data_IF_713539926411
#
_entry.id   IF_713539926411
#
_cell.length_a   1.000
_cell.length_b   1.000
_cell.length_c   1.000
_cell.angle_alpha   90.00
_cell.angle_beta   90.00
_cell.angle_gamma   90.00
#
_symmetry.space_group_name_H-M   'P 1'
#
loop_
_entity.id
_entity.type
_entity.pdbx_description
1 polymer ?
#
# COMPACT_ATOMS: atom_id res chain seq x y z
N UNK A 1 -8.93 7.48 21.15
CA UNK A 1 -10.49 6.66 21.51
C UNK A 1 -9.77 5.77 21.99
N UNK A 2 -7.95 5.04 22.42
CA UNK A 2 -8.12 4.34 23.37
C UNK A 2 -8.12 2.87 23.07
N UNK A 3 -8.40 2.61 21.42
CA UNK A 3 -8.10 1.08 21.06
C UNK A 3 -7.13 0.91 20.34
N UNK A 4 -6.60 -0.35 20.49
CA UNK A 4 -5.11 -0.74 19.78
C UNK A 4 -5.08 -0.60 18.85
N UNK A 5 -4.31 0.23 18.12
CA UNK A 5 -4.49 0.78 16.83
C UNK A 5 -3.98 -0.10 16.08
N UNK A 6 -3.04 -1.47 15.72
CA UNK A 6 -2.79 -2.49 15.04
C UNK A 6 -4.31 -3.33 14.70
N UNK A 7 -4.63 -3.38 15.83
CA UNK A 7 -6.22 -3.70 15.42
C UNK A 7 -6.90 -3.55 14.78
N UNK A 8 -7.04 -2.33 14.87
CA UNK A 8 -8.00 -1.43 13.49
C UNK A 8 -7.47 -1.43 12.04
N UNK A 9 -6.11 -1.53 12.11
CA UNK A 9 -5.75 -0.96 10.84
C UNK A 9 -5.59 -3.10 10.50
N UNK A 10 -4.94 -3.41 10.74
CA UNK A 10 -4.66 -4.89 10.60
C UNK A 10 -6.52 -5.49 9.91
N UNK A 11 -7.44 -4.90 10.96
CA UNK A 11 -8.74 -5.54 10.64
C UNK A 11 -9.42 -4.76 9.33
N UNK A 12 -9.06 -3.57 8.65
CA UNK A 12 -9.26 -2.99 8.00
C UNK A 12 -8.26 -4.06 6.05
N UNK A 13 -7.15 -4.13 6.61
CA UNK A 13 -6.34 -4.88 5.82
C UNK A 13 -7.16 -6.25 5.39
N UNK A 14 -7.27 -7.17 6.47
CA UNK A 14 -8.11 -8.18 6.07
C UNK A 14 -9.15 -8.07 5.63
N UNK A 15 -10.18 -7.29 5.84
CA UNK A 15 -11.49 -7.06 5.39
C UNK A 15 -11.45 -6.71 3.62
N UNK A 16 -10.79 -5.19 3.57
CA UNK A 16 -10.21 -4.56 2.21
C UNK A 16 -9.28 -5.47 1.53
N UNK A 17 -8.43 -5.90 1.85
CA UNK A 17 -7.26 -6.25 1.05
C UNK A 17 -6.40 -5.39 1.55
N UNK A 18 -4.75 -5.90 1.05
CA UNK A 18 -3.53 -5.08 1.33
C UNK A 18 -2.94 -4.35 0.13
N UNK A 19 -3.93 -4.49 -1.24
CA UNK A 19 -3.27 -4.05 -2.40
C UNK A 19 -4.04 -2.19 -2.24
N UNK A 20 -3.39 -1.32 -2.98
CA UNK A 20 -3.47 -0.08 -3.09
C UNK A 20 -4.60 0.33 -3.64
N UNK A 21 -4.91 -1.10 -4.13
CA UNK A 21 -6.60 -0.84 -5.50
C UNK A 21 -7.85 -1.00 -3.97
N UNK A 22 -7.30 -1.83 -2.87
CA UNK A 22 -8.35 -1.94 -2.14
C UNK A 22 -10.07 -2.79 -2.66
N UNK A 23 -10.64 -2.76 -2.18
CA UNK A 23 -12.24 -3.13 -2.61
C UNK A 23 -12.82 -1.81 -3.15
N UNK A 24 -13.19 -2.22 -3.96
CA UNK A 24 -14.07 -0.86 -4.53
C UNK A 24 -15.02 0.01 -3.66
N UNK A 25 -15.45 -1.17 -2.82
CA UNK A 25 -16.27 -0.21 -1.34
C UNK A 25 -15.66 0.72 -0.09
N UNK A 26 -14.24 -0.33 -0.35
CA UNK A 26 -13.32 1.02 0.67
C UNK A 26 -13.29 2.20 -0.43
N UNK A 27 -12.55 2.08 -1.15
CA UNK A 27 -12.17 3.21 -2.54
C UNK A 27 -13.01 4.23 -2.85
N UNK A 28 -14.12 3.52 -3.18
CA UNK A 28 -14.99 4.52 -3.57
C UNK A 28 -15.91 5.31 -2.27
N UNK A 29 -16.13 4.24 -1.34
CA UNK A 29 -17.42 4.65 -0.35
C UNK A 29 -16.40 4.79 1.23
N UNK A 30 -15.27 5.08 1.18
CA UNK A 30 -14.54 4.54 2.56
C UNK A 30 -15.14 3.54 3.47
N UNK A 31 -15.96 2.52 2.99
CA UNK A 31 -16.31 1.45 3.95
C UNK A 31 -14.99 0.38 3.74
N UNK A 32 -14.37 0.28 4.80
CA UNK A 32 -13.19 -0.73 4.30
C UNK A 32 -13.73 -1.88 5.63
N UNK A 33 -14.91 -2.00 5.81
CA UNK A 33 -15.25 -3.18 7.13
C UNK A 33 -16.92 -3.74 6.25
N UNK A 34 -16.82 -3.90 5.02
CA UNK A 34 -18.21 -4.37 4.58
C UNK A 34 -19.22 -3.98 5.42
N UNK A 35 -19.40 -2.62 5.76
CA UNK A 35 -20.72 -2.00 6.88
C UNK A 35 -21.91 -1.95 6.12
N UNK A 36 -22.85 -2.66 6.50
CA UNK A 36 -23.92 -2.35 5.87
C UNK A 36 -24.61 -1.46 6.33
N UNK A 37 -25.49 -0.70 5.29
CA UNK A 37 -26.32 0.32 5.59
C UNK A 37 -27.89 0.27 6.71
N UNK A 38 -27.74 0.34 7.44
CA UNK A 38 -28.78 0.08 8.82
C UNK A 38 -30.07 1.07 8.83
N UNK A 39 -29.67 2.30 8.08
CA UNK A 39 -31.21 3.14 7.99
C UNK A 39 -30.78 4.24 8.52
N UNK A 40 -29.28 4.74 9.35
CA UNK A 40 -29.02 5.54 10.26
C UNK A 40 -27.49 6.57 9.70
N UNK A 41 -27.59 7.63 9.62
CA UNK A 41 -26.50 8.36 9.57
C UNK A 41 -25.39 8.82 10.38
N UNK A 42 -25.86 8.44 11.58
CA UNK A 42 -25.05 8.47 12.93
C UNK A 42 -24.36 9.78 13.24
N UNK A 43 -25.20 11.24 12.72
CA UNK A 43 -24.28 12.04 12.95
C UNK A 43 -23.85 12.69 11.61
N UNK A 44 -24.71 11.97 10.85
CA UNK A 44 -23.56 12.82 9.01
C UNK A 44 -22.41 12.13 8.90
N UNK A 45 -21.95 10.91 9.73
CA UNK A 45 -20.96 9.63 9.38
C UNK A 45 -21.08 9.28 8.02
N UNK A 46 -22.48 8.99 7.69
CA UNK A 46 -22.94 8.08 6.82
C UNK A 46 -23.98 9.03 6.08
N UNK A 47 -23.10 8.91 4.46
CA UNK A 47 -24.04 10.19 3.61
C UNK A 47 -25.19 9.50 2.35
N UNK A 48 -25.52 7.73 2.82
CA UNK A 48 -26.30 7.24 2.13
C UNK A 48 -25.79 5.44 2.23
N UNK A 49 -26.32 5.12 1.32
CA UNK A 49 -26.15 3.75 0.65
C UNK A 49 -26.00 3.63 -0.80
N UNK A 50 -25.37 2.15 -1.13
CA UNK A 50 -24.77 1.91 -2.37
C UNK A 50 -24.93 0.20 -2.38
N UNK A 51 -25.57 -0.19 -3.06
CA UNK A 51 -26.29 -1.48 -3.55
C UNK A 51 -24.95 -2.17 -4.08
N UNK A 52 -24.49 -3.27 -3.85
CA UNK A 52 -23.37 -4.10 -4.15
C UNK A 52 -23.49 -5.97 -3.92
N UNK A 53 -23.13 -6.13 -5.26
CA UNK A 53 -23.34 -7.95 -4.92
C UNK A 53 -22.20 -8.55 -3.72
N UNK A 54 -22.93 -9.13 -2.75
CA UNK A 54 -21.78 -9.88 -2.08
C UNK A 54 -21.61 -11.14 -2.06
N UNK A 55 -20.87 -11.93 -1.01
CA UNK A 55 -20.93 -13.65 -1.30
C UNK A 55 -21.58 -13.67 0.26
N UNK A 56 -22.49 -14.14 1.13
CA UNK A 56 -23.35 -14.59 2.30
C UNK A 56 -23.06 -15.85 2.15
N UNK A 57 -23.39 -16.68 3.70
CA UNK A 57 -23.51 -17.89 3.79
C UNK A 57 -24.40 -17.86 4.77
N UNK A 58 -25.10 -19.14 4.09
CA UNK A 58 -26.52 -19.55 4.92
C UNK A 58 -26.23 -19.94 6.31
N UNK A 59 -27.28 -20.70 7.14
CA UNK A 59 -26.68 -20.86 8.34
C UNK A 59 -26.51 -22.68 8.43
N UNK A 60 -26.29 -23.51 7.02
CA UNK A 60 -25.81 -24.03 6.79
C UNK A 60 -24.39 -24.29 6.21
N UNK A 61 -23.40 -23.02 6.28
CA UNK A 61 -22.32 -22.76 5.74
C UNK A 61 -22.78 -22.50 4.08
N UNK A 62 -23.30 -22.63 3.71
CA UNK A 62 -23.46 -22.76 1.97
C UNK A 62 -22.99 -21.25 1.70
N UNK A 63 -22.21 -21.24 0.85
CA UNK A 63 -21.85 -19.52 0.00
C UNK A 63 -23.10 -19.41 -1.14
N UNK A 64 -23.43 -18.02 -0.82
CA UNK A 64 -24.72 -17.50 -2.05
C UNK A 64 -24.30 -16.33 -2.48
N UNK A 65 -24.37 -15.73 -3.26
CA UNK A 65 -24.26 -14.73 -4.03
C UNK A 65 -25.89 -13.73 -3.94
N UNK A 66 -25.88 -12.13 -3.30
CA UNK A 66 -27.06 -11.31 -2.90
C UNK A 66 -26.02 -10.10 -3.18
N UNK A 67 -27.35 -9.21 -3.42
CA UNK A 67 -27.46 -7.62 -2.95
C UNK A 67 -27.26 -7.12 -2.29
N UNK A 68 -26.50 -6.62 -1.48
CA UNK A 68 -26.39 -5.24 0.10
C UNK A 68 -26.36 -4.58 -0.20
N UNK A 69 -27.09 -3.74 0.68
CA UNK A 69 -27.30 -1.95 0.42
C UNK A 69 -25.61 -1.98 1.64
N UNK A 70 -24.75 -1.40 1.51
CA UNK A 70 -23.16 -0.96 2.32
C UNK A 70 -23.48 0.55 2.52
N UNK A 71 -22.80 0.99 3.67
CA UNK A 71 -23.04 2.64 4.05
C UNK A 71 -22.02 2.99 3.50
N UNK A 72 -22.56 4.16 2.71
CA UNK A 72 -21.68 5.06 2.09
C UNK A 72 -21.01 6.17 3.43
N UNK A 73 -19.62 6.16 3.56
CA UNK A 73 -19.13 7.31 4.42
C UNK A 73 -18.75 8.55 3.94
N UNK A 74 -18.67 9.67 4.70
CA UNK A 74 -18.70 10.79 3.74
C UNK A 74 -16.83 10.92 3.87
N UNK A 75 -16.47 10.11 4.60
CA UNK A 75 -14.72 10.46 4.45
C UNK A 75 -14.17 9.23 5.42
N UNK A 76 -12.86 8.65 5.23
CA UNK A 76 -12.21 7.98 6.22
C UNK A 76 -12.08 8.41 7.61
N UNK A 77 -11.74 9.52 7.95
CA UNK A 77 -12.07 9.66 9.58
C UNK A 77 -13.56 9.58 9.88
N UNK A 78 -14.77 9.71 8.92
CA UNK A 78 -16.18 9.21 9.29
C UNK A 78 -16.14 7.58 9.48
N UNK A 79 -15.68 6.82 8.84
CA UNK A 79 -15.22 5.70 8.91
C UNK A 79 -15.08 4.80 10.25
N UNK A 80 -14.13 5.97 9.98
CA UNK A 80 -13.03 5.69 11.96
C UNK A 80 -13.64 6.10 12.59
N UNK A 81 -14.14 6.97 13.13
CA UNK A 81 -15.02 7.44 13.92
C UNK A 81 -16.02 6.93 14.28
N UNK A 82 -17.56 6.39 13.12
CA UNK A 82 -18.07 5.73 13.25
C UNK A 82 -17.63 3.94 14.11
N UNK A 83 -16.54 3.41 13.70
CA UNK A 83 -15.62 2.51 14.32
C UNK A 83 -16.42 2.48 15.60
N UNK A 84 -14.78 3.51 15.91
CA UNK A 84 -14.57 4.07 17.40
C UNK A 84 -16.09 4.25 18.33
N UNK A 85 -16.84 4.82 18.03
CA UNK A 85 -17.81 5.74 18.85
C UNK A 85 -19.02 4.93 18.80
N UNK A 86 -19.40 3.85 17.46
CA UNK A 86 -20.69 3.34 17.24
C UNK A 86 -20.33 1.60 17.35
N UNK A 87 -19.32 1.22 16.22
CA UNK A 87 -19.50 0.02 16.22
C UNK A 87 -18.82 -0.50 17.07
N UNK A 88 -17.66 -0.78 17.82
CA UNK A 88 -16.94 -1.22 18.95
C UNK A 88 -17.69 -1.02 20.22
N UNK A 89 -18.33 -0.08 20.70
CA UNK A 89 -19.04 0.23 21.34
C UNK A 89 -20.67 -0.70 21.45
N UNK A 90 -21.35 -1.57 20.74
CA UNK A 90 -21.83 -2.29 20.79
C UNK A 90 -21.99 -3.53 22.01
N UNK A 91 -23.16 -3.79 22.64
CA UNK A 91 -23.20 -4.74 23.56
C UNK A 91 -22.72 -5.94 23.78
N UNK A 92 -22.80 -6.69 22.31
CA UNK A 92 -21.96 -8.07 22.04
C UNK A 92 -20.62 -7.74 22.47
N UNK A 93 -20.09 -6.63 21.88
CA UNK A 93 -18.34 -6.76 21.78
C UNK A 93 -18.21 -6.56 23.28
N UNK A 94 -18.66 -5.38 23.59
CA UNK A 94 -18.04 -4.64 24.95
C UNK A 94 -18.64 -5.84 26.29
N UNK A 95 -19.27 -6.41 26.15
CA UNK A 95 -20.27 -7.88 27.57
C UNK A 95 -18.70 -8.93 27.17
N UNK A 96 -18.25 -9.28 25.95
CA UNK A 96 -17.02 -10.37 25.84
C UNK A 96 -16.14 -9.82 26.87
N UNK A 97 -15.59 -11.38 27.99
CA UNK A 97 -14.69 -10.90 29.14
C UNK A 97 -13.43 -10.02 29.29
N UNK A 98 -13.07 -10.44 27.33
CA UNK A 98 -11.43 -9.81 27.82
C UNK A 98 -11.57 -8.71 26.82
N UNK A 99 -12.62 -8.17 26.62
CA UNK A 99 -12.70 -6.90 25.53
C UNK A 99 -11.78 -5.70 25.92
N UNK A 100 -12.27 -5.34 27.33
CA UNK A 100 -12.07 -4.59 28.26
C UNK A 100 -10.43 -4.93 28.32
N UNK A 101 -10.28 -5.88 29.13
CA UNK A 101 -8.56 -6.42 29.11
C UNK A 101 -7.64 -5.81 27.95
N UNK A 102 -8.42 -6.28 26.61
CA UNK A 102 -7.55 -6.04 25.37
C UNK A 102 -7.50 -4.44 25.50
N UNK A 103 -8.22 -3.76 25.31
CA UNK A 103 -8.38 -2.09 25.29
C UNK A 103 -7.08 -1.68 26.24
N UNK A 104 -7.06 -2.39 27.96
CA UNK A 104 -6.67 -1.78 29.04
C UNK A 104 -4.99 -1.78 28.83
N UNK A 105 -4.70 -2.97 28.01
CA UNK A 105 -3.59 -3.48 27.91
C UNK A 105 -3.42 -3.49 26.34
N UNK A 106 -3.40 -2.65 25.22
CA UNK A 106 -3.62 -2.37 24.03
C UNK A 106 -3.06 -3.76 23.55
N UNK A 107 -3.80 -4.54 23.25
CA UNK A 107 -3.53 -5.93 23.17
C UNK A 107 -4.04 -6.44 21.55
N UNK A 108 -3.99 -5.93 20.58
CA UNK A 108 -4.56 -6.01 19.42
C UNK A 108 -5.13 -7.51 19.09
N UNK A 109 -3.64 -8.53 19.22
CA UNK A 109 -5.01 -10.28 19.19
C UNK A 109 -5.87 -9.94 20.38
N UNK A 110 -5.72 -10.08 21.46
CA UNK A 110 -6.72 -9.88 22.18
C UNK A 110 -8.36 -9.38 22.12
N UNK A 111 -7.80 -8.03 21.59
CA UNK A 111 -8.92 -7.24 20.93
C UNK A 111 -9.76 -7.42 19.83
N UNK A 112 -8.93 -8.07 18.60
CA UNK A 112 -9.11 -9.29 17.47
C UNK A 112 -9.95 -10.10 18.12
N UNK A 113 -9.76 -11.05 19.16
CA UNK A 113 -10.34 -12.57 19.31
C UNK A 113 -11.70 -11.83 20.29
N UNK A 114 -11.84 -11.18 21.00
CA UNK A 114 -12.92 -10.68 21.56
C UNK A 114 -13.89 -9.73 20.88
N UNK A 115 -13.15 -9.45 19.65
CA UNK A 115 -14.55 -9.01 18.35
C UNK A 115 -15.35 -10.16 18.17
N UNK A 116 -13.85 -11.09 17.99
CA UNK A 116 -14.71 -12.77 16.75
C UNK A 116 -15.55 -13.57 17.87
N UNK A 117 -15.27 -13.21 19.32
CA UNK A 117 -16.46 -14.04 20.43
C UNK A 117 -17.76 -13.19 20.32
N UNK A 118 -17.37 -11.71 20.32
CA UNK A 118 -19.12 -10.96 19.65
C UNK A 118 -19.39 -10.92 18.41
N UNK A 119 -18.68 -12.00 17.80
CA UNK A 119 -19.39 -12.28 16.50
C UNK A 119 -19.17 -11.06 15.33
N UNK A 120 -18.13 -10.58 15.18
CA UNK A 120 -17.87 -9.71 14.35
C UNK A 120 -17.33 -10.14 12.80
N UNK A 121 -16.61 -11.19 12.67
CA UNK A 121 -16.35 -12.70 11.82
C UNK A 121 -16.95 -13.80 11.92
N UNK A 122 -17.04 -14.49 10.98
CA UNK A 122 -17.63 -15.70 11.00
C UNK A 122 -16.43 -17.24 10.82
N UNK A 123 -15.24 -16.50 10.57
CA UNK A 123 -13.98 -17.30 10.37
C UNK A 123 -13.46 -17.83 11.75
N UNK A 124 -13.18 -18.82 11.85
CA UNK A 124 -12.45 -19.59 13.14
C UNK A 124 -11.20 -18.06 13.49
N UNK A 125 -11.33 -18.27 15.04
CA UNK A 125 -10.14 -17.01 15.31
C UNK A 125 -8.94 -16.92 15.47
N UNK A 126 -8.74 -18.51 15.29
CA UNK A 126 -7.19 -18.84 15.06
C UNK A 126 -6.37 -18.24 13.71
N UNK A 127 -7.54 -18.71 12.90
CA UNK A 127 -7.66 -18.02 11.26
C UNK A 127 -7.59 -16.91 11.18
N UNK A 128 -8.32 -15.70 11.62
CA UNK A 128 -8.48 -14.48 11.68
C UNK A 128 -7.49 -14.19 12.28
N UNK A 129 -6.95 -14.74 13.34
CA UNK A 129 -5.56 -14.41 14.24
C UNK A 129 -3.71 -14.56 12.98
N UNK A 130 -4.07 -15.40 12.44
CA UNK A 130 -2.87 -16.38 12.03
C UNK A 130 -2.84 -15.15 10.37
N UNK A 131 -4.32 -14.47 10.02
CA UNK A 131 -4.20 -13.67 9.28
C UNK A 131 -3.45 -11.96 9.48
N UNK A 132 -3.76 -11.98 10.30
CA UNK A 132 -3.26 -10.70 10.90
C UNK A 132 -2.24 -10.50 11.58
N UNK A 133 -1.06 -11.93 12.04
CA UNK A 133 0.04 -12.42 12.15
C UNK A 133 0.54 -12.14 10.65
N UNK A 134 0.46 -12.62 9.52
CA UNK A 134 0.62 -12.83 8.32
C UNK A 134 0.93 -11.00 8.16
N UNK A 135 0.06 -10.38 8.33
CA UNK A 135 -0.26 -8.34 7.63
C UNK A 135 0.78 -8.22 8.79
N UNK A 136 1.02 -7.99 9.87
CA UNK A 136 1.76 -7.46 10.70
C UNK A 136 3.47 -7.79 10.57
N UNK A 137 3.58 -9.07 9.73
CA UNK A 137 4.96 -9.75 9.15
C UNK A 137 5.25 -8.67 7.88
N UNK A 138 4.27 -9.06 7.14
CA UNK A 138 4.38 -8.10 5.81
C UNK A 138 4.12 -6.61 5.78
N UNK A 139 4.01 -6.00 6.95
CA UNK A 139 3.72 -4.90 7.15
C UNK A 139 4.03 -4.66 8.43
N UNK A 140 5.73 -4.79 8.68
CA UNK A 140 6.12 -4.46 10.05
C UNK A 140 5.46 -3.00 10.89
N UNK A 141 4.95 -2.38 10.13
CA UNK A 141 4.70 -0.91 10.73
C UNK A 141 3.01 -1.06 11.50
N UNK A 142 3.13 -1.72 10.75
CA UNK A 142 1.32 -2.21 11.47
C UNK A 142 1.54 -2.76 12.67
N UNK A 143 2.08 -3.68 13.08
CA UNK A 143 2.79 -4.29 14.15
C UNK A 143 3.29 -2.98 15.66
N UNK A 144 3.84 -2.29 15.21
CA UNK A 144 4.22 -0.84 15.92
C UNK A 144 3.81 -0.24 16.44
N UNK A 145 2.24 0.40 15.33
CA UNK A 145 1.59 1.05 15.77
C UNK A 145 0.92 1.35 17.40
N UNK A 146 0.51 0.00 17.88
CA UNK A 146 0.58 0.05 19.75
C UNK A 146 1.44 0.43 20.29
N UNK A 147 2.81 0.44 20.25
CA UNK A 147 3.61 1.33 21.23
C UNK A 147 4.13 2.67 20.43
N UNK A 148 3.35 2.89 19.55
CA UNK A 148 3.88 4.80 19.00
C UNK A 148 2.58 5.58 19.41
N UNK A 149 3.07 6.81 20.29
CA UNK A 149 2.33 8.03 20.31
C UNK A 149 1.98 8.12 18.66
N UNK A 150 0.59 8.76 19.11
CA UNK A 150 0.26 10.21 17.74
C UNK A 150 1.06 11.31 16.87
N UNK A 151 1.99 11.37 18.41
CA UNK A 151 3.01 12.37 17.88
C UNK A 151 4.46 11.49 17.11
N UNK A 152 4.48 10.58 17.24
CA UNK A 152 5.78 9.43 16.88
C UNK A 152 5.49 9.56 15.59
N UNK A 153 3.90 8.54 15.44
CA UNK A 153 3.51 8.38 14.50
C UNK A 153 3.43 9.81 12.99
N UNK A 154 2.75 10.43 14.03
CA UNK A 154 2.71 12.10 12.32
C UNK A 154 4.24 12.27 12.37
N UNK A 155 5.86 11.79 13.20
CA UNK A 155 6.67 12.58 12.87
C UNK A 155 7.57 11.36 12.19
N UNK A 156 7.24 10.18 12.86
CA UNK A 156 7.41 8.70 11.67
C UNK A 156 7.04 9.46 9.92
N UNK A 157 5.48 9.70 9.83
CA UNK A 157 4.84 9.98 8.65
C UNK A 157 5.10 11.66 7.91
N UNK A 158 6.12 11.76 9.26
CA UNK A 158 6.39 13.87 8.46
C UNK A 158 7.95 12.93 7.92
N UNK A 159 8.80 12.20 8.70
CA UNK A 159 10.41 12.03 8.47
C UNK A 159 10.53 10.34 8.68
N UNK A 160 10.17 9.63 7.11
CA UNK A 160 10.19 8.36 7.18
C UNK A 160 9.21 7.25 7.27
N UNK A 161 8.20 7.22 6.30
CA UNK A 161 7.27 6.43 6.07
C UNK A 161 7.93 4.88 6.29
N UNK A 162 7.70 3.77 7.11
CA UNK A 162 8.40 2.87 6.77
C UNK A 162 7.18 2.33 6.20
N UNK A 163 6.94 2.24 5.23
CA UNK A 163 6.23 1.21 3.95
C UNK A 163 7.44 0.21 4.12
N UNK A 164 6.88 -1.37 4.32
CA UNK A 164 7.95 -2.37 3.38
C UNK A 164 8.15 -1.90 2.08
N UNK A 165 9.13 -1.60 2.15
CA UNK A 165 9.55 -0.77 0.50
C UNK A 165 9.65 0.82 0.84
N UNK A 166 10.82 0.96 2.00
CA UNK A 166 11.35 2.41 2.47
C UNK A 166 11.87 3.14 1.47
N UNK A 167 11.27 4.51 1.34
CA UNK A 167 12.43 5.16 0.53
C UNK A 167 11.71 6.76 0.96
N UNK A 168 12.42 7.64 0.15
CA UNK A 168 12.30 8.84 0.59
C UNK A 168 10.72 9.81 0.11
N UNK A 169 10.31 10.33 0.90
CA UNK A 169 9.07 11.09 0.52
C UNK A 169 9.61 11.93 0.13
N UNK A 170 8.14 12.45 -0.86
CA UNK A 170 8.41 13.42 -1.91
C UNK A 170 8.68 15.05 -1.24
N UNK A 171 8.39 15.07 -0.04
CA UNK A 171 8.15 16.65 0.86
C UNK A 171 9.98 17.00 1.11
N UNK A 172 10.56 15.67 1.83
CA UNK A 172 12.06 15.55 2.38
C UNK A 172 12.77 15.41 1.04
N UNK A 173 12.80 15.21 -0.65
CA UNK A 173 13.49 15.61 -1.32
C UNK A 173 13.53 17.00 -1.69
N UNK A 174 15.29 17.04 -1.83
CA UNK A 174 15.80 18.11 -2.93
C UNK A 174 15.11 18.34 -4.08
N UNK A 175 15.50 19.76 -4.23
CA UNK A 175 14.72 20.31 -5.42
C UNK A 175 15.13 20.04 -6.25
N UNK A 176 16.49 19.48 -7.08
CA UNK A 176 16.79 18.64 -7.85
C UNK A 176 16.10 17.44 -8.33
N UNK A 177 15.50 16.55 -7.37
CA UNK A 177 14.95 15.49 -7.13
C UNK A 177 13.89 15.49 -7.68
N UNK A 178 13.28 16.76 -6.83
CA UNK A 178 11.37 17.00 -6.92
C UNK A 178 11.56 17.28 -8.50
N UNK A 179 12.55 18.07 -9.44
CA UNK A 179 12.89 18.58 -10.47
C UNK A 179 12.42 17.52 -11.88
N UNK A 180 13.25 16.30 -11.24
CA UNK A 180 12.99 14.83 -12.22
C UNK A 180 11.53 14.06 -11.58
N UNK A 181 10.89 14.39 -11.01
CA UNK A 181 9.57 14.01 -10.99
C UNK A 181 8.54 15.09 -11.17
N UNK A 182 8.75 16.13 -11.25
CA UNK A 182 8.76 17.60 -11.78
C UNK A 182 8.45 16.86 -13.53
N UNK A 183 10.02 16.30 -14.18
CA UNK A 183 9.85 15.82 -15.77
C UNK A 183 9.19 14.65 -15.44
N UNK A 184 9.35 13.64 -14.97
CA UNK A 184 8.03 12.37 -15.33
C UNK A 184 6.59 12.98 -15.51
N UNK A 185 5.78 14.40 -14.82
CA UNK A 185 4.55 14.42 -14.99
C UNK A 185 4.42 15.13 -16.40
N UNK A 186 5.61 15.81 -17.06
CA UNK A 186 5.64 16.46 -17.95
C UNK A 186 6.32 15.55 -19.19
N UNK A 187 6.32 14.28 -19.19
CA UNK A 187 7.17 13.35 -20.34
C UNK A 187 6.11 12.91 -20.45
N UNK A 188 5.67 12.49 -21.95
CA UNK A 188 4.56 11.57 -22.71
C UNK A 188 4.81 10.54 -22.46
N UNK A 189 3.71 9.73 -22.68
CA UNK A 189 3.94 8.27 -23.33
C UNK A 189 5.02 8.41 -24.63
N UNK A 190 5.78 6.95 -24.72
CA UNK A 190 6.47 6.69 -25.55
C UNK A 190 6.02 5.95 -26.59
N UNK A 191 4.78 4.88 -26.28
CA UNK A 191 5.15 3.38 -26.86
C UNK A 191 5.00 2.50 -26.33
N UNK A 192 4.27 2.06 -26.61
CA UNK A 192 4.46 0.17 -26.23
C UNK A 192 5.48 -0.40 -26.04
N UNK A 193 6.08 -1.10 -24.91
CA UNK A 193 7.50 -1.63 -24.69
C UNK A 193 8.50 -0.73 -24.53
N UNK A 194 8.01 0.47 -24.32
CA UNK A 194 9.62 1.46 -24.50
C UNK A 194 9.72 2.31 -23.34
N UNK A 195 9.33 1.52 -21.76
CA UNK A 195 10.17 1.69 -20.61
C UNK A 195 10.95 2.66 -20.26
N UNK A 196 12.30 2.36 -20.75
CA UNK A 196 13.62 2.83 -20.98
C UNK A 196 13.59 4.17 -21.64
N UNK A 197 12.87 4.15 -22.81
CA UNK A 197 12.77 5.41 -23.43
C UNK A 197 11.95 6.29 -22.86
N UNK A 198 11.44 6.31 -22.39
CA UNK A 198 10.50 6.91 -21.13
C UNK A 198 11.13 7.55 -20.06
N UNK A 199 11.77 6.97 -19.75
CA UNK A 199 12.96 7.08 -18.26
C UNK A 199 14.38 8.12 -18.80
N UNK A 200 14.80 7.74 -20.08
CA UNK A 200 15.49 8.78 -20.93
C UNK A 200 15.48 9.65 -21.27
N UNK A 201 13.62 9.78 -21.37
CA UNK A 201 13.39 11.38 -21.72
C UNK A 201 12.68 12.09 -20.49
N UNK A 202 12.74 11.16 -19.52
CA UNK A 202 12.78 12.43 -18.23
C UNK A 202 13.84 12.63 -17.88
N UNK A 203 14.93 11.85 -17.78
CA UNK A 203 16.20 12.16 -17.51
C UNK A 203 16.97 13.66 -17.96
N UNK A 204 16.53 13.39 -19.75
CA UNK A 204 17.00 14.35 -20.55
C UNK A 204 16.17 15.43 -20.27
N UNK A 205 14.67 15.73 -19.74
CA UNK A 205 14.30 16.70 -19.56
C UNK A 205 14.48 17.42 -18.58
N UNK A 206 15.50 16.50 -17.21
CA UNK A 206 15.32 16.85 -16.22
C UNK A 206 17.20 17.79 -15.78
N UNK A 207 17.64 17.65 -17.27
CA UNK A 207 18.60 17.94 -17.31
C UNK A 207 20.07 16.75 -17.49
N UNK A 208 19.68 15.83 -17.28
CA UNK A 208 20.57 14.64 -16.85
C UNK A 208 20.36 13.02 -17.83
N UNK A 209 20.69 13.39 -19.13
CA UNK A 209 20.56 12.21 -19.40
C UNK A 209 21.07 10.84 -19.32
N UNK A 210 20.37 10.19 -19.61
CA UNK A 210 20.71 8.89 -19.56
C UNK A 210 20.13 7.77 -20.40
N UNK A 211 21.03 6.20 -21.00
CA UNK A 211 21.02 5.44 -22.09
C UNK A 211 20.94 4.13 -21.49
N UNK A 212 20.34 3.66 -22.39
CA UNK A 212 20.13 1.68 -21.82
C UNK A 212 18.90 1.22 -22.07
N UNK A 213 18.63 0.08 -21.99
CA UNK A 213 17.23 -0.69 -21.46
C UNK A 213 17.45 -0.60 -20.34
N UNK A 214 16.00 -1.34 -19.88
CA UNK A 214 15.29 -1.21 -18.51
C UNK A 214 16.32 -1.73 -17.56
N UNK A 215 17.10 -2.83 -18.08
CA UNK A 215 18.18 -3.77 -17.00
C UNK A 215 19.84 -3.38 -17.35
N UNK A 216 19.70 -1.78 -17.81
CA UNK A 216 21.05 -1.55 -18.25
C UNK A 216 21.52 -0.12 -18.00
N UNK A 217 19.75 0.87 -17.35
CA UNK A 217 20.18 2.33 -17.12
C UNK A 217 21.29 2.45 -16.00
N UNK A 218 21.00 1.38 -14.71
CA UNK A 218 21.86 1.75 -13.54
C UNK A 218 23.21 0.91 -13.76
N UNK A 219 23.29 0.52 -14.96
CA UNK A 219 24.74 0.17 -15.21
C UNK A 219 24.84 -1.24 -16.80
N UNK A 220 25.34 -2.17 -15.68
CA UNK A 220 25.55 -3.48 -16.69
C UNK A 220 24.11 -4.22 -16.35
N UNK A 221 23.84 -5.53 -17.68
CA UNK A 221 22.99 -6.22 -17.16
C UNK A 221 22.60 -7.31 -16.49
N UNK A 222 24.07 -6.96 -15.91
CA UNK A 222 23.80 -7.73 -14.02
C UNK A 222 24.43 -7.02 -13.17
N UNK A 223 23.34 -6.78 -12.22
CA UNK A 223 23.89 -6.33 -11.04
C UNK A 223 25.13 -6.54 -10.74
N UNK A 224 26.35 -5.29 -10.51
CA UNK A 224 27.70 -5.92 -10.21
C UNK A 224 28.90 -5.82 -11.12
N UNK A 225 28.87 -6.47 -12.59
CA UNK A 225 29.67 -6.39 -13.45
C UNK A 225 29.91 -4.59 -13.49
N UNK A 226 29.99 -4.17 -15.09
CA UNK A 226 30.77 -2.27 -14.77
C UNK A 226 30.11 -1.70 -13.97
N UNK A 227 28.80 -1.87 -13.02
CA UNK A 227 28.18 -0.90 -12.51
C UNK A 227 29.27 -1.01 -11.40
N UNK A 228 29.23 0.39 -11.49
CA UNK A 228 30.16 1.02 -9.88
C UNK A 228 28.96 0.97 -8.82
N UNK A 229 29.01 -0.14 -8.21
CA UNK A 229 28.51 -0.77 -6.95
C UNK A 229 27.82 0.65 -6.39
N UNK A 230 28.48 1.40 -6.12
CA UNK A 230 28.09 2.75 -5.29
C UNK A 230 26.88 3.48 -5.83
N UNK A 231 26.60 3.44 -6.89
CA UNK A 231 25.10 3.89 -7.80
C UNK A 231 24.19 3.11 -7.55
N UNK A 232 24.25 2.00 -7.24
CA UNK A 232 22.50 0.99 -7.12
C UNK A 232 22.96 0.19 -5.55
N UNK A 233 21.45 -0.11 -5.53
CA UNK A 233 21.81 -1.10 -3.79
C UNK A 233 20.39 -2.02 -4.45
N UNK A 234 20.62 -3.16 -3.77
CA UNK A 234 19.25 -3.95 -3.84
C UNK A 234 18.35 -3.85 -2.53
N UNK A 235 19.19 -3.05 -1.55
CA UNK A 235 18.32 -2.25 -0.23
C UNK A 235 17.51 -1.44 -0.90
N UNK A 236 15.95 -1.74 -1.20
CA UNK A 236 15.46 -0.62 -1.49
C UNK A 236 14.75 0.47 -0.25
N UNK A 237 14.91 0.24 0.52
CA UNK A 237 14.99 0.98 1.69
C UNK A 237 15.88 2.10 1.65
N UNK A 238 16.70 2.17 1.09
CA UNK A 238 17.62 3.02 0.47
C UNK A 238 16.92 4.38 -0.53
N UNK A 239 15.80 3.80 -1.08
CA UNK A 239 15.12 4.36 -2.25
C UNK A 239 15.45 5.85 -1.97
N UNK A 240 15.87 7.38 -3.15
CA UNK A 240 15.30 8.14 -3.01
C UNK A 240 14.81 8.82 -3.84
N UNK A 241 13.92 9.68 -4.19
CA UNK A 241 12.77 10.46 -4.81
C UNK A 241 13.52 10.66 -6.07
N UNK A 242 13.30 10.70 -7.27
CA UNK A 242 13.89 10.74 -8.41
C UNK A 242 14.96 9.35 -8.94
N UNK A 243 15.36 8.56 -7.60
CA UNK A 243 15.82 7.41 -8.50
C UNK A 243 15.30 6.90 -9.78
N UNK A 244 16.34 5.96 -10.62
CA UNK A 244 15.67 5.00 -10.98
C UNK A 244 15.41 3.82 -10.40
N UNK A 245 14.07 2.76 -10.83
CA UNK A 245 14.17 1.40 -9.92
C UNK A 245 14.06 0.66 -11.41
N UNK A 246 15.15 -0.67 -11.26
CA UNK A 246 15.15 -1.34 -12.68
C UNK A 246 15.36 -2.81 -12.17
N UNK A 247 14.76 -3.60 -13.14
CA UNK A 247 14.39 -4.88 -12.49
C UNK A 247 15.63 -5.63 -14.10
N UNK A 248 15.65 -6.93 -13.79
CA UNK A 248 16.53 -7.88 -14.85
C UNK A 248 15.19 -8.47 -15.28
N UNK A 249 14.00 -8.73 -15.23
CA UNK A 249 13.39 -9.25 -15.89
C UNK A 249 11.66 -8.12 -16.09
N UNK A 250 11.42 -7.94 -17.31
CA UNK A 250 9.89 -7.39 -16.61
C UNK A 250 8.74 -7.96 -17.19
N UNK A 251 7.83 -7.64 -18.01
CA UNK A 251 6.64 -8.73 -18.27
C UNK A 251 7.24 -9.55 -18.83
N UNK A 252 6.36 -10.91 -19.08
CA UNK A 252 6.64 -12.51 -19.25
C UNK A 252 6.37 -12.10 -21.33
N UNK A 253 7.17 -11.07 -21.70
CA UNK A 253 7.33 -10.84 -23.09
C UNK A 253 8.81 -11.53 -23.11
N UNK A 254 9.11 -11.72 -24.84
CA UNK A 254 10.23 -11.54 -25.30
C UNK A 254 10.84 -10.42 -25.12
N UNK A 255 10.40 -9.22 -25.30
CA UNK A 255 11.43 -7.46 -24.57
C UNK A 255 11.10 -7.81 -23.21
N UNK A 256 10.54 -8.22 -22.61
CA UNK A 256 10.62 -7.96 -20.57
C UNK A 256 11.63 -8.93 -20.30
N UNK A 257 11.89 -9.87 -20.96
CA UNK A 257 13.12 -10.98 -20.66
C UNK A 257 13.94 -10.33 -21.59
N UNK A 258 14.16 -10.11 -22.68
CA UNK A 258 15.63 -9.38 -23.12
C UNK A 258 16.45 -8.55 -22.32
N UNK A 259 15.04 -7.14 -21.60
CA UNK A 259 15.42 -6.23 -21.93
C UNK A 259 15.32 -5.15 -20.47
N UNK A 260 14.68 -6.39 -19.54
CA UNK A 260 14.10 -5.91 -18.38
C UNK A 260 12.77 -5.01 -18.49
N UNK A 261 12.76 -4.11 -17.05
CA UNK A 261 11.63 -3.04 -17.01
C UNK A 261 12.71 -1.94 -15.86
N UNK A 262 11.91 -0.63 -16.07
CA UNK A 262 12.19 0.28 -15.44
C UNK A 262 11.29 1.53 -15.03
N UNK A 263 11.22 2.11 -14.23
CA UNK A 263 10.72 3.35 -13.47
C UNK A 263 11.53 4.26 -12.57
N UNK A 264 10.70 4.78 -11.83
CA UNK A 264 11.22 6.41 -11.57
C UNK A 264 10.55 6.13 -10.15
N UNK A 265 11.49 6.42 -9.06
CA UNK A 265 10.33 6.38 -7.67
C UNK A 265 10.49 7.99 -7.50
N UNK A 266 9.07 8.34 -7.18
CA UNK A 266 8.63 9.85 -7.24
C UNK A 266 7.74 10.14 -5.92
N UNK A 267 8.59 8.93 -4.59
CA UNK A 267 8.71 9.44 -3.46
C UNK A 267 7.06 8.83 -2.80
N UNK A 268 6.92 9.03 -1.50
CA UNK A 268 5.66 8.15 -0.95
C UNK A 268 5.03 7.09 -1.04
N UNK A 269 6.36 6.04 -1.34
CA UNK A 269 5.94 5.10 -1.45
C UNK A 269 5.77 4.32 -3.15
N UNK A 270 5.52 5.31 -3.78
CA UNK A 270 5.52 5.31 -5.16
C UNK A 270 6.21 5.19 -6.80
N UNK A 271 6.29 4.46 -7.40
CA UNK A 271 7.18 4.67 -8.66
C UNK A 271 6.34 4.79 -9.69
N UNK A 272 6.46 5.89 -10.52
CA UNK A 272 5.88 5.81 -11.94
C UNK A 272 6.61 4.90 -13.10
N UNK A 273 5.93 4.32 -14.38
CA UNK A 273 6.75 3.89 -15.21
C UNK A 273 5.54 3.86 -16.55
N UNK A 274 6.57 3.53 -17.48
CA UNK A 274 5.56 3.33 -18.69
C UNK A 274 5.15 1.53 -19.26
N UNK A 275 4.33 1.58 -19.70
CA UNK A 275 3.82 0.07 -20.00
C UNK A 275 3.37 0.06 -20.85
N UNK A 276 2.93 -0.99 -21.31
CA UNK A 276 2.45 -1.75 -22.89
C UNK A 276 0.91 0.00 -23.03
N UNK A 277 0.31 -0.15 -21.77
CA UNK A 277 -1.22 0.64 -22.29
C UNK A 277 -0.83 2.11 -21.88
N UNK A 278 0.44 2.60 -21.39
CA UNK A 278 0.10 3.89 -21.16
C UNK A 278 1.45 4.24 -19.66
N UNK A 279 1.67 5.49 -18.84
CA UNK A 279 2.13 6.09 -18.08
C UNK A 279 1.10 5.26 -16.86
N UNK A 280 1.36 5.09 -16.00
CA UNK A 280 1.12 4.87 -14.74
C UNK A 280 1.95 4.86 -13.14
N UNK A 281 0.94 4.96 -12.21
CA UNK A 281 1.65 5.31 -11.00
C UNK A 281 1.41 3.99 -10.01
N UNK A 282 2.02 3.31 -9.39
CA UNK A 282 1.71 2.03 -8.64
C UNK A 282 3.13 1.95 -7.16
N UNK A 283 2.69 1.32 -6.15
CA UNK A 283 3.34 1.31 -4.77
C UNK A 283 4.74 0.37 -4.82
N UNK A 284 5.22 1.24 -4.64
CA UNK A 284 6.97 0.61 -4.87
C UNK A 284 6.61 -1.41 -4.69
N UNK A 285 6.24 -1.78 -3.94
CA UNK A 285 5.60 -3.01 -3.67
C UNK A 285 4.81 -4.04 -4.39
N UNK A 286 4.01 -3.14 -5.35
CA UNK A 286 3.44 -4.18 -6.21
C UNK A 286 4.46 -3.92 -7.57
N UNK A 287 5.37 -2.70 -7.74
CA UNK A 287 6.05 -2.39 -8.74
C UNK A 287 7.11 -3.69 -8.63
N UNK A 288 7.67 -4.45 -7.36
CA UNK A 288 8.39 -5.19 -7.31
C UNK A 288 7.51 -6.19 -7.37
N UNK A 289 6.63 -6.71 -6.71
CA UNK A 289 5.97 -7.83 -7.20
C UNK A 289 6.06 -8.30 -8.86
N UNK A 290 5.59 -7.02 -9.46
CA UNK A 290 5.50 -7.32 -10.86
C UNK A 290 6.25 -7.62 -11.24
N UNK A 291 8.04 -7.35 -11.28
CA UNK A 291 9.13 -7.16 -11.95
C UNK A 291 9.90 -7.89 -11.39
N UNK A 292 9.37 -8.85 -10.03
CA UNK A 292 10.84 -8.84 -8.74
C UNK A 292 11.49 -10.51 -9.44
N UNK A 293 11.09 -11.36 -10.69
CA UNK A 293 11.66 -12.71 -10.85
C UNK A 293 12.73 -12.72 -10.94
N UNK A 294 13.86 -11.91 -11.04
CA UNK A 294 15.38 -11.68 -11.09
C UNK A 294 15.63 -10.59 -9.97
N UNK A 295 16.60 -9.86 -10.08
CA UNK A 295 17.47 -8.96 -9.14
C UNK A 295 16.35 -7.54 -9.47
N UNK A 296 16.60 -6.69 -8.27
CA UNK A 296 15.59 -5.33 -8.79
C UNK A 296 16.30 -4.35 -7.83
N UNK A 297 17.04 -3.27 -8.20
CA UNK A 297 18.27 -2.49 -7.85
C UNK A 297 17.19 -1.49 -8.39
N UNK A 298 17.63 -0.43 -7.04
CA UNK A 298 17.62 1.19 -7.49
C UNK A 298 18.95 1.96 -6.69
N UNK A 299 19.36 2.95 -8.02
CA UNK A 299 19.97 4.03 -7.75
C UNK A 299 19.78 5.24 -8.62
N UNK A 300 20.97 6.00 -8.65
CA UNK A 300 21.14 7.32 -9.85
C UNK A 300 21.78 6.76 -10.48
N UNK A 301 21.65 6.87 -12.03
CA UNK A 301 22.23 6.45 -12.98
C UNK A 301 23.71 7.76 -13.24
N UNK A 302 24.26 8.23 -12.44
CA UNK A 302 25.28 8.70 -11.64
C UNK A 302 25.85 8.82 -10.86
N UNK A 303 27.10 9.56 -10.56
CA UNK A 303 26.99 9.95 -8.83
C UNK A 303 26.78 11.46 -8.77
N UNK A 304 25.58 11.48 -7.95
CA UNK A 304 25.18 12.24 -7.19
C UNK A 304 26.22 13.10 -6.38
N UNK A 305 26.46 14.56 -4.97
CA UNK A 305 26.99 14.47 -4.59
C UNK A 305 26.14 15.05 -3.44
#
# INVERSE_FOLDING_TARGET
>A
YGYPASALLGQMMIENGTSDSGSDLGRLYHNYGGVKYAGYDYGGLITGSVKMLTTEYSASGSAYKTYADFAVFKDDDSYMKYRCEHLYKQSNYTRVPNYQKAIDTNNSELFLRALGEGGYYTASQDSYIAQYRSICQSYPLVAQLDSMTAEEFKNQSSGTTLIPGGGQDYQSADQWQKDIVNACSQTPWPGADLCATWTTMVYARAGHPVGGNGNTQLGNQGYGANYSQKRATTDLSQIKVGMLISAQYGSNTAAGNAYGHVGIYIGDGKVMDSIYSGLRTISLSDWVSQNGRGWVVCGYPWDWR
#
